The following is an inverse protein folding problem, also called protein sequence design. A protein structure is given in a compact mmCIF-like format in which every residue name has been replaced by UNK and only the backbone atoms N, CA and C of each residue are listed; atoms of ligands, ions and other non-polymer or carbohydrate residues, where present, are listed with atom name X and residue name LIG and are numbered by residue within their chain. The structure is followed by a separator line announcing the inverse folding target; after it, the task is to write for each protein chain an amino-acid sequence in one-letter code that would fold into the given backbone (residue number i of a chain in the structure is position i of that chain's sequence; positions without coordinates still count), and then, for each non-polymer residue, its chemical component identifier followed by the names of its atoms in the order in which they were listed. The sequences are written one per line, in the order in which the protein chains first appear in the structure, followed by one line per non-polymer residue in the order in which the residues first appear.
data_IF_061217973839
#
_entry.id   IF_061217973839
#
_cell.length_a   1.000
_cell.length_b   1.000
_cell.length_c   1.000
_cell.angle_alpha   90.00
_cell.angle_beta   90.00
_cell.angle_gamma   90.00
#
_symmetry.space_group_name_H-M   'P 1'
#
loop_
_entity.id
_entity.type
_entity.pdbx_description
1 polymer ?
#
# COMPACT_ATOMS: atom_id res chain seq x y z
N UNK A 1 -27.33 -3.06 2.75
CA UNK A 1 -27.03 -3.69 1.98
C UNK A 1 -25.72 -2.69 1.20
N UNK A 2 -24.56 -2.58 1.56
CA UNK A 2 -23.55 -1.38 0.94
C UNK A 2 -23.03 -1.88 -0.51
N UNK A 3 -23.61 -1.05 -1.01
CA UNK A 3 -23.07 -1.52 -3.01
C UNK A 3 -21.59 -1.47 -3.01
N UNK A 4 -21.24 -3.04 -3.23
CA UNK A 4 -19.52 -3.20 -3.52
C UNK A 4 -18.84 -2.46 -4.28
N UNK A 5 -17.66 -1.94 -4.32
CA UNK A 5 -17.21 -0.69 -4.80
C UNK A 5 -16.61 -1.41 -6.10
N UNK A 6 -16.44 -0.88 -6.76
CA UNK A 6 -16.13 -1.74 -8.16
C UNK A 6 -14.05 -1.42 -8.38
N UNK A 7 -13.29 -2.02 -8.49
CA UNK A 7 -11.38 -2.34 -8.62
C UNK A 7 -11.24 -1.38 -9.29
N UNK A 8 -11.74 -0.97 -9.52
CA UNK A 8 -11.27 0.20 -10.17
C UNK A 8 -11.37 1.24 -9.17
N UNK A 9 -12.41 1.69 -8.40
CA UNK A 9 -12.49 2.40 -7.77
C UNK A 9 -11.63 2.03 -6.10
N UNK A 10 -11.49 0.70 -5.73
CA UNK A 10 -10.92 0.58 -4.61
C UNK A 10 -9.29 0.76 -4.97
N UNK A 11 -8.80 0.40 -5.84
CA UNK A 11 -7.72 0.75 -6.29
C UNK A 11 -6.83 1.85 -6.53
N UNK A 12 -7.78 2.88 -7.01
CA UNK A 12 -7.72 4.63 -6.91
C UNK A 12 -7.76 5.11 -5.68
N UNK A 13 -8.96 4.48 -4.74
CA UNK A 13 -8.13 4.81 -3.20
C UNK A 13 -6.97 4.46 -2.63
N UNK A 14 -6.74 2.90 -2.98
CA UNK A 14 -4.78 2.65 -2.71
C UNK A 14 -3.78 3.32 -3.22
N UNK A 15 -4.06 4.25 -4.45
CA UNK A 15 -3.33 5.29 -4.71
C UNK A 15 -3.61 6.67 -4.04
N UNK A 16 -4.73 6.63 -3.44
CA UNK A 16 -4.57 8.33 -3.10
C UNK A 16 -4.13 8.18 -1.54
N UNK A 17 -4.71 7.01 -0.76
CA UNK A 17 -4.26 6.61 0.36
C UNK A 17 -2.93 6.19 0.67
N UNK A 18 -2.46 5.67 -0.29
CA UNK A 18 -0.88 4.67 -0.08
C UNK A 18 0.06 5.76 -0.09
N UNK A 19 -0.08 6.12 -2.15
CA UNK A 19 1.26 6.73 -2.83
C UNK A 19 1.08 8.27 -2.29
N UNK A 20 -0.56 9.29 -2.41
CA UNK A 20 0.12 10.75 -2.11
C UNK A 20 0.78 10.86 -1.32
N UNK A 21 0.77 10.51 0.41
CA UNK A 21 1.35 10.66 1.25
C UNK A 21 2.96 10.12 1.11
N UNK A 22 3.03 9.24 0.94
CA UNK A 22 4.37 8.44 0.10
C UNK A 22 4.78 9.21 -0.51
N UNK A 23 4.45 10.00 -2.00
CA UNK A 23 4.80 11.04 -2.84
C UNK A 23 5.19 12.54 -1.93
N UNK A 24 4.39 12.85 -1.17
CA UNK A 24 4.18 13.73 -0.41
C UNK A 24 5.47 14.33 0.81
N UNK A 25 5.90 12.74 1.52
CA UNK A 25 6.88 12.47 2.32
C UNK A 25 7.92 12.55 1.41
N UNK A 26 8.23 11.87 0.48
CA UNK A 26 9.14 11.71 -0.66
C UNK A 26 10.16 12.78 -0.76
N UNK A 27 9.22 13.90 -1.81
CA UNK A 27 9.41 15.13 -2.18
C UNK A 27 9.56 16.50 -1.07
N UNK A 28 8.54 15.91 -0.60
CA UNK A 28 8.05 17.41 0.84
C UNK A 28 9.39 17.35 1.63
N UNK A 29 9.82 16.57 2.32
CA UNK A 29 10.70 16.94 3.36
C UNK A 29 12.10 17.31 2.54
N UNK A 30 12.93 16.78 0.93
CA UNK A 30 13.98 17.24 0.97
C UNK A 30 13.42 18.67 0.37
N UNK A 31 12.23 18.82 -0.07
CA UNK A 31 11.85 20.03 -0.62
C UNK A 31 12.01 21.39 0.81
N UNK A 32 11.61 21.01 1.50
CA UNK A 32 11.55 21.78 2.79
C UNK A 32 13.35 21.68 3.45
N UNK A 33 13.75 20.51 3.29
CA UNK A 33 15.04 20.63 3.70
C UNK A 33 16.15 21.98 2.74
N UNK A 34 16.03 21.63 1.70
CA UNK A 34 16.47 22.47 0.69
C UNK A 34 16.46 23.87 1.03
N UNK A 35 14.67 24.13 1.04
CA UNK A 35 14.49 25.51 1.16
C UNK A 35 14.71 26.62 2.70
N UNK A 36 14.98 25.70 3.90
CA UNK A 36 14.89 26.19 5.14
C UNK A 36 16.32 25.97 5.52
N UNK A 37 17.62 25.27 4.62
CA UNK A 37 18.40 25.35 5.38
C UNK A 37 19.69 25.57 3.66
N UNK A 38 20.44 26.84 3.98
CA UNK A 38 21.56 26.64 2.96
C UNK A 38 23.26 25.55 2.64
N UNK A 39 23.01 24.19 4.15
CA UNK A 39 23.73 23.65 3.68
C UNK A 39 23.21 22.69 3.25
N UNK A 40 23.82 21.65 2.04
CA UNK A 40 23.61 21.30 1.03
C UNK A 40 23.54 19.47 2.01
N UNK A 41 24.43 19.54 2.82
CA UNK A 41 24.52 18.28 3.96
C UNK A 41 22.77 17.51 4.73
N UNK A 42 22.47 19.02 4.49
CA UNK A 42 20.91 18.61 5.09
C UNK A 42 19.82 18.15 4.15
N UNK A 43 19.85 18.52 2.51
CA UNK A 43 19.17 17.66 1.82
C UNK A 43 19.23 15.91 1.81
N UNK A 44 20.81 15.68 1.62
CA UNK A 44 20.96 14.40 1.70
C UNK A 44 20.34 13.14 3.48
N UNK A 45 20.10 14.19 4.36
CA UNK A 45 19.50 13.95 6.15
C UNK A 45 17.94 13.93 5.32
N UNK A 46 17.60 14.78 4.64
CA UNK A 46 15.81 14.69 4.43
C UNK A 46 15.59 13.67 3.17
N UNK A 47 15.91 13.29 2.20
CA UNK A 47 15.96 12.16 1.60
C UNK A 47 16.23 10.88 2.53
N UNK A 48 16.97 10.89 3.13
CA UNK A 48 16.98 9.49 4.23
C UNK A 48 16.26 9.64 5.17
N UNK A 49 15.63 10.08 5.83
CA UNK A 49 14.54 10.37 6.80
C UNK A 49 13.46 10.39 5.89
N UNK A 50 12.93 11.12 5.15
CA UNK A 50 12.05 10.94 3.82
C UNK A 50 11.43 9.87 3.70
N UNK A 51 12.73 8.58 2.88
CA UNK A 51 12.70 7.93 2.80
C UNK A 51 12.51 6.89 3.67
N UNK A 52 12.96 6.61 4.99
CA UNK A 52 12.43 5.57 6.26
C UNK A 52 10.86 6.02 6.75
N UNK A 53 10.36 7.32 6.32
CA UNK A 53 9.09 7.66 6.92
C UNK A 53 7.97 7.28 5.70
N UNK A 54 8.42 7.35 4.38
CA UNK A 54 7.53 6.80 3.20
C UNK A 54 7.66 5.80 3.53
N UNK A 55 8.33 4.91 3.52
CA UNK A 55 8.94 3.43 3.48
C UNK A 55 7.98 2.49 4.50
N UNK A 56 8.52 3.31 6.04
CA UNK A 56 7.25 3.07 7.55
C UNK A 56 5.48 3.12 6.75
N UNK A 57 5.18 4.60 6.32
CA UNK A 57 3.90 4.60 6.32
C UNK A 57 3.30 4.02 5.14
N UNK A 58 4.16 3.57 4.24
CA UNK A 58 4.06 2.26 3.08
C UNK A 58 3.49 1.14 3.83
N UNK A 59 4.36 0.90 4.61
CA UNK A 59 3.86 -0.71 5.20
C UNK A 59 3.04 -1.19 6.15
N UNK A 60 2.58 0.02 6.97
CA UNK A 60 1.12 -0.22 7.78
C UNK A 60 0.42 0.21 7.06
N UNK A 61 0.04 1.59 6.27
CA UNK A 61 -1.24 1.69 5.35
C UNK A 61 -1.81 0.82 4.38
N UNK A 62 -0.55 0.21 3.93
CA UNK A 62 -0.99 -0.82 2.82
C UNK A 62 -1.84 -1.96 2.97
N UNK A 63 -1.51 -2.53 4.55
CA UNK A 63 -2.06 -3.62 4.79
C UNK A 63 -4.00 -3.31 5.07
N UNK A 64 -4.01 -2.48 6.17
CA UNK A 64 -4.88 -1.47 5.98
C UNK A 64 -5.80 -1.25 5.01
N UNK A 65 -5.50 -0.58 3.72
CA UNK A 65 -6.29 -0.43 2.19
C UNK A 65 -5.92 -1.96 1.85
N UNK A 66 -5.59 -3.31 1.84
CA UNK A 66 -5.63 -3.97 1.11
C UNK A 66 -6.99 -5.08 1.91
N UNK A 67 -6.77 -5.06 3.71
CA UNK A 67 -8.01 -5.81 3.94
C UNK A 67 -9.22 -4.97 3.64
N UNK A 68 -9.38 -3.59 3.90
CA UNK A 68 -10.35 -2.79 3.27
C UNK A 68 -10.92 -3.01 1.62
N UNK A 69 -10.25 -3.15 1.40
CA UNK A 69 -9.89 -3.38 -0.29
C UNK A 69 -10.75 -4.49 -0.99
N UNK A 70 -10.29 -5.91 -0.08
CA UNK A 70 -11.33 -7.23 -0.18
C UNK A 70 -12.50 -7.44 0.54
N UNK A 71 -12.65 -6.70 1.65
CA UNK A 71 -13.65 -6.53 2.49
C UNK A 71 -14.75 -5.55 1.76
N UNK A 72 -14.61 -4.37 0.54
CA UNK A 72 -15.27 -3.53 -0.23
C UNK A 72 -15.69 -3.57 -1.46
N UNK A 73 -14.99 -4.93 -2.47
CA UNK A 73 -14.84 -5.74 -2.97
C UNK A 73 -15.83 -6.85 -2.94
N UNK A 74 -16.49 -7.19 -4.26
CA UNK A 74 -17.43 -8.79 -4.50
C UNK A 74 -16.41 -9.61 -4.85
N UNK A 75 -16.31 -10.83 -4.31
CA UNK A 75 -15.42 -11.54 -4.07
C UNK A 75 -15.37 -12.41 -5.56
N UNK A 76 -16.54 -12.99 -6.50
CA UNK A 76 -15.93 -12.62 -7.33
C UNK A 76 -15.35 -11.77 -8.81
N UNK A 77 -14.12 -10.59 -8.01
CA UNK A 77 -13.89 -10.02 -8.77
C UNK A 77 -12.47 -9.79 -8.04
N UNK A 78 -12.18 -10.53 -6.85
CA UNK A 78 -11.31 -10.61 -6.03
C UNK A 78 -9.56 -10.85 -6.28
N UNK A 79 -9.70 -11.88 -7.85
CA UNK A 79 -8.67 -12.13 -8.52
C UNK A 79 -8.27 -10.90 -9.21
N UNK A 80 -9.20 -10.30 -9.75
CA UNK A 80 -8.73 -9.11 -10.78
C UNK A 80 -8.78 -7.92 -10.28
N UNK A 81 -9.09 -7.82 -8.65
CA UNK A 81 -8.05 -7.10 -7.54
C UNK A 81 -6.59 -7.18 -7.13
N UNK A 82 -6.58 -8.28 -7.17
CA UNK A 82 -5.36 -8.81 -6.71
C UNK A 82 -3.91 -8.76 -7.74
N UNK A 83 -4.81 -8.97 -9.39
CA UNK A 83 -3.77 -8.60 -10.29
C UNK A 83 -3.69 -7.57 -10.58
N UNK A 84 -4.54 -6.26 -10.27
CA UNK A 84 -4.73 -4.91 -10.82
C UNK A 84 -3.70 -4.17 -9.48
N UNK A 85 -3.99 -4.98 -8.11
CA UNK A 85 -3.28 -3.90 -7.18
C UNK A 85 -1.60 -4.31 -7.07
N UNK A 86 -1.00 -5.62 -8.13
CA UNK A 86 0.22 -5.69 -8.15
C UNK A 86 0.73 -5.02 -9.38
N UNK A 87 -0.35 -4.36 -10.35
CA UNK A 87 0.14 -3.83 -11.42
C UNK A 87 0.07 -2.09 -11.56
N UNK A 88 -0.81 -1.59 -10.11
CA UNK A 88 -0.74 -0.77 -9.87
C UNK A 88 0.39 -0.39 -8.80
N UNK A 89 1.71 -1.28 -8.43
CA UNK A 89 2.56 -0.96 -7.53
C UNK A 89 1.88 -0.92 -5.99
N UNK A 90 0.24 -1.39 -5.63
CA UNK A 90 0.59 -1.33 -4.12
C UNK A 90 0.63 -2.31 -3.56
N UNK A 91 0.48 -3.34 -4.18
CA UNK A 91 1.25 -4.55 -2.97
C UNK A 91 2.17 -5.27 -3.99
N UNK A 92 2.88 -6.10 -2.88
CA UNK A 92 4.39 -6.89 -3.98
C UNK A 92 3.40 -8.09 -4.29
N UNK A 93 3.85 -8.93 -5.29
CA UNK A 93 4.23 -10.54 -5.48
C UNK A 93 4.16 -11.09 -4.22
N UNK A 94 3.24 -12.13 -4.03
CA UNK A 94 3.45 -13.24 -3.03
C UNK A 94 4.38 -13.69 -3.20
N UNK A 95 5.47 -14.24 -1.49
CA UNK A 95 6.86 -14.18 -1.63
C UNK A 95 7.61 -13.84 -2.12
N UNK A 96 7.55 -12.20 -2.30
CA UNK A 96 8.54 -10.90 -2.38
C UNK A 96 8.80 -10.81 -1.14
N UNK A 97 10.48 -10.38 -1.20
CA UNK A 97 10.97 -10.00 -0.11
C UNK A 97 10.46 -8.39 0.04
N UNK A 98 10.08 -7.42 -0.51
CA UNK A 98 9.12 -6.40 0.13
C UNK A 98 7.92 -6.20 1.04
N UNK A 99 7.27 -7.51 0.47
CA UNK A 99 5.87 -8.14 1.00
C UNK A 99 6.00 -8.26 2.07
N UNK A 100 7.36 -8.90 3.11
CA UNK A 100 7.43 -9.44 4.08
C UNK A 100 7.83 -8.19 5.40
N UNK A 101 7.91 -6.84 4.47
CA UNK A 101 8.15 -5.46 5.23
C UNK A 101 6.82 -4.56 5.53
N UNK A 102 5.90 -5.13 5.08
CA UNK A 102 4.81 -5.00 5.32
C UNK A 102 4.36 -5.17 6.88
N UNK A 103 3.75 -4.39 7.85
CA UNK A 103 3.62 -4.12 8.99
C UNK A 103 2.06 -4.81 9.38
N UNK A 104 2.44 -6.56 9.81
CA UNK A 104 1.04 -6.94 9.84
C UNK A 104 1.03 -7.68 11.49
N UNK A 105 -0.33 -7.13 12.19
CA UNK A 105 -0.72 -8.10 13.15
C UNK A 105 -1.23 -9.56 12.91
N UNK A 106 -1.20 -10.03 13.94
CA UNK A 106 -1.63 -11.93 13.76
C UNK A 106 -3.00 -11.64 13.08
N UNK A 107 -4.00 -10.91 13.54
CA UNK A 107 -5.38 -10.57 13.29
C UNK A 107 -5.26 -10.43 11.60
N UNK A 108 -4.41 -9.50 10.71
CA UNK A 108 -4.56 -8.48 9.68
C UNK A 108 -3.81 -10.35 8.58
N UNK A 109 -2.47 -10.99 9.61
CA UNK A 109 -2.04 -11.84 8.64
C UNK A 109 -2.87 -12.77 8.33
N UNK A 110 -3.97 -13.79 9.28
CA UNK A 110 -5.02 -14.62 9.13
C UNK A 110 -6.33 -13.93 8.45
N UNK A 111 -6.46 -12.60 8.13
CA UNK A 111 -7.34 -12.11 7.19
C UNK A 111 -6.53 -12.08 5.77
N UNK A 112 -5.66 -11.98 5.45
CA UNK A 112 -4.64 -11.93 4.28
C UNK A 112 -4.81 -13.43 3.52
N UNK A 113 -4.38 -14.26 4.59
CA UNK A 113 -4.22 -15.75 4.45
C UNK A 113 -5.57 -15.91 4.27
N UNK A 114 -6.73 -15.83 4.26
CA UNK A 114 -7.99 -16.41 4.10
C UNK A 114 -8.62 -15.63 3.03
N UNK A 115 -8.09 -14.58 2.87
CA UNK A 115 -8.64 -14.20 1.27
C UNK A 115 -7.83 -14.19 0.24
N UNK A 116 -6.54 -14.88 1.09
CA UNK A 116 -5.26 -15.47 -0.66
C UNK A 116 -5.99 -16.92 -1.14
N UNK A 117 -6.69 -17.99 0.27
CA UNK A 117 -6.83 -19.26 -0.05
C UNK A 117 -8.21 -18.97 -0.77
N UNK A 118 -9.25 -18.24 -0.57
CA UNK A 118 -10.33 -17.93 -1.46
C UNK A 118 -9.97 -17.74 -2.57
N UNK A 119 -9.08 -16.48 -3.19
CA UNK A 119 -8.40 -16.66 -4.59
C UNK A 119 -8.32 -18.03 -5.18
N UNK A 120 -7.90 -18.25 -4.55
CA UNK A 120 -6.48 -19.93 -5.13
C UNK A 120 -7.73 -21.02 -5.19
N UNK A 121 -8.80 -21.07 -4.23
CA UNK A 121 -9.78 -22.03 -4.73
C UNK A 121 -10.91 -22.14 -6.12
N UNK A 122 -10.77 -22.54 -7.11
CA UNK A 122 -11.79 -22.22 -7.69
C UNK A 122 -12.89 -22.49 -8.05
N UNK A 123 -13.49 -21.75 -7.81
CA UNK A 123 -15.14 -21.80 -7.82
C UNK A 123 -15.34 -22.33 -9.40
N UNK A 124 -15.76 -23.57 -9.68
CA UNK A 124 -16.05 -24.34 -10.29
C UNK A 124 -17.65 -24.03 -10.76
#
# INVERSE_FOLDING_TARGET
MSQNKSVKQVILIGQLVVNVPVTLIMIGLPYLSWHLFDNGWLIGTGLSVGLILAWTWWSFSIVFWRIWAFEHTSKKDWLALKIRAIEAQLIWPDGHRFEKTEIRTKAQRKKIEAINREIETPHF
#
